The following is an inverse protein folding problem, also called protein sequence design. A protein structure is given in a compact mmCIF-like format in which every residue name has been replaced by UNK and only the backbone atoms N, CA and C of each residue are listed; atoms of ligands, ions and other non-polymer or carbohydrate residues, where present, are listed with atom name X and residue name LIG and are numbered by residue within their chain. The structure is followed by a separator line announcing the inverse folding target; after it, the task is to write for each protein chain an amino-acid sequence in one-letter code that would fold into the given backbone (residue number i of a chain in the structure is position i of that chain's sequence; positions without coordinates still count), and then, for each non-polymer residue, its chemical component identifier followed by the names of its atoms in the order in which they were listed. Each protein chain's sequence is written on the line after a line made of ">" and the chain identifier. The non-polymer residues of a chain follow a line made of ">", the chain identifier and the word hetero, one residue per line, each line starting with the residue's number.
data_IF_492922156958
#
_entry.id   IF_492922156958
#
_cell.length_a   1.000
_cell.length_b   1.000
_cell.length_c   1.000
_cell.angle_alpha   90.00
_cell.angle_beta   90.00
_cell.angle_gamma   90.00
#
_symmetry.space_group_name_H-M   'P 1'
#
loop_
_entity.id
_entity.type
_entity.pdbx_description
1 polymer ?
#
# COMPACT_ATOMS: atom_id res chain seq x y z
N UNK A 1 -49.40 62.25 -40.35
CA UNK A 1 -47.74 62.31 -39.62
C UNK A 1 -47.15 61.21 -40.88
N UNK A 2 -46.14 61.51 -41.98
CA UNK A 2 -46.00 60.30 -42.86
C UNK A 2 -44.68 59.79 -42.25
N UNK A 3 -44.33 58.77 -41.51
CA UNK A 3 -42.86 58.55 -41.22
C UNK A 3 -41.98 58.06 -42.70
N UNK A 4 -41.04 58.79 -42.54
CA UNK A 4 -40.33 58.56 -43.84
C UNK A 4 -39.71 57.30 -44.19
N UNK A 5 -40.02 56.53 -45.62
CA UNK A 5 -39.27 55.01 -45.98
C UNK A 5 -37.77 54.96 -45.05
N UNK A 6 -37.28 55.91 -45.18
CA UNK A 6 -35.74 55.51 -44.71
C UNK A 6 -35.08 55.60 -43.21
N UNK A 7 -36.46 56.00 -42.33
CA UNK A 7 -36.35 55.69 -40.96
C UNK A 7 -36.66 54.30 -40.48
N UNK A 8 -37.98 53.59 -41.77
CA UNK A 8 -38.11 52.14 -41.61
C UNK A 8 -36.89 51.40 -42.08
N UNK A 9 -35.91 52.09 -43.22
CA UNK A 9 -35.21 51.28 -43.57
C UNK A 9 -33.95 50.62 -42.59
N UNK A 10 -33.59 52.29 -41.47
CA UNK A 10 -32.60 52.55 -40.46
C UNK A 10 -33.13 51.57 -39.41
N UNK A 11 -34.43 50.98 -39.09
CA UNK A 11 -34.73 50.27 -38.36
C UNK A 11 -34.33 48.72 -38.70
N UNK A 12 -34.59 48.53 -39.51
CA UNK A 12 -34.95 47.03 -40.32
C UNK A 12 -33.18 46.71 -40.32
N UNK A 13 -32.24 47.72 -40.42
CA UNK A 13 -30.58 46.97 -40.72
C UNK A 13 -30.49 47.47 -39.58
N UNK A 14 -30.83 48.15 -38.46
CA UNK A 14 -30.13 47.70 -37.65
C UNK A 14 -30.55 46.75 -36.21
N UNK A 15 -31.95 46.21 -36.42
CA UNK A 15 -32.82 44.95 -36.06
C UNK A 15 -32.10 43.67 -36.64
N UNK A 16 -31.51 43.80 -37.85
CA UNK A 16 -31.35 42.70 -38.60
C UNK A 16 -29.87 42.43 -38.32
N UNK A 17 -28.63 43.39 -37.96
CA UNK A 17 -27.54 43.59 -37.63
C UNK A 17 -27.26 43.28 -35.63
N UNK A 18 -28.11 43.34 -35.00
CA UNK A 18 -28.52 43.17 -34.03
C UNK A 18 -28.36 41.54 -33.75
N UNK A 19 -29.30 40.94 -34.50
CA UNK A 19 -29.76 39.52 -34.49
C UNK A 19 -28.52 38.91 -35.07
N UNK A 20 -27.31 39.41 -35.97
CA UNK A 20 -26.57 38.62 -36.48
C UNK A 20 -25.27 38.72 -35.49
N UNK A 21 -25.72 39.53 -34.61
CA UNK A 21 -24.39 39.90 -33.59
C UNK A 21 -24.84 38.59 -32.32
N UNK A 22 -25.92 38.92 -32.20
CA UNK A 22 -26.36 37.70 -31.09
C UNK A 22 -25.99 36.13 -31.55
N UNK A 23 -26.14 35.82 -32.58
CA UNK A 23 -26.43 34.85 -33.30
C UNK A 23 -25.01 34.17 -32.98
N UNK A 24 -23.57 35.31 -33.63
CA UNK A 24 -22.56 34.89 -33.69
C UNK A 24 -22.33 34.60 -32.11
N UNK A 25 -22.59 35.37 -31.49
CA UNK A 25 -22.28 35.61 -29.61
C UNK A 25 -22.68 34.04 -29.21
N UNK A 26 -23.71 33.50 -29.57
CA UNK A 26 -24.32 31.84 -29.06
C UNK A 26 -23.13 30.90 -29.78
N UNK A 27 -22.46 31.24 -31.02
CA UNK A 27 -22.32 30.53 -31.84
C UNK A 27 -20.53 30.37 -31.17
N UNK A 28 -20.06 31.45 -30.77
CA UNK A 28 -19.04 31.42 -29.93
C UNK A 28 -19.12 30.94 -28.98
N UNK A 29 -19.89 31.23 -27.84
CA UNK A 29 -20.01 30.71 -26.47
C UNK A 29 -20.19 28.90 -27.17
N UNK A 30 -20.96 28.28 -27.80
CA UNK A 30 -21.08 27.10 -28.46
C UNK A 30 -19.78 26.48 -28.41
N UNK A 31 -19.02 27.10 -29.29
CA UNK A 31 -17.77 26.76 -29.54
C UNK A 31 -16.61 26.43 -28.44
N UNK A 32 -16.44 27.38 -27.17
CA UNK A 32 -16.14 27.71 -26.44
C UNK A 32 -16.53 26.13 -25.23
N UNK A 33 -17.97 26.57 -25.27
CA UNK A 33 -18.77 25.14 -24.13
C UNK A 33 -18.14 23.87 -24.72
N UNK A 34 -18.06 23.83 -26.45
CA UNK A 34 -17.71 22.43 -27.06
C UNK A 34 -16.11 22.27 -26.27
N UNK A 35 -15.40 22.53 -26.80
CA UNK A 35 -13.90 23.12 -26.54
C UNK A 35 -13.45 22.77 -25.02
N UNK A 36 -14.35 23.29 -23.92
CA UNK A 36 -14.36 22.92 -22.47
C UNK A 36 -14.46 22.01 -21.65
N UNK A 37 -15.84 21.58 -22.68
CA UNK A 37 -16.36 19.71 -22.59
C UNK A 37 -15.00 18.77 -23.07
N UNK A 38 -14.87 19.06 -24.25
CA UNK A 38 -13.47 18.19 -25.19
C UNK A 38 -12.36 18.44 -24.45
N UNK A 39 -12.05 19.07 -23.73
CA UNK A 39 -10.49 18.96 -22.89
C UNK A 39 -11.08 18.69 -21.43
N UNK A 40 -12.01 18.89 -20.76
CA UNK A 40 -12.83 18.10 -19.01
C UNK A 40 -12.59 16.72 -19.77
N UNK A 41 -13.30 16.19 -20.84
CA UNK A 41 -13.25 14.83 -21.38
C UNK A 41 -11.60 14.39 -21.35
N UNK A 42 -10.82 14.66 -21.66
CA UNK A 42 -9.24 14.66 -22.35
C UNK A 42 -9.12 14.31 -20.85
N UNK A 43 -9.13 15.50 -19.97
CA UNK A 43 -8.46 15.29 -18.65
C UNK A 43 -9.18 13.98 -17.65
N UNK A 44 -10.43 13.95 -17.92
CA UNK A 44 -11.07 12.53 -17.44
C UNK A 44 -10.19 11.72 -17.94
N UNK A 45 -10.45 11.27 -19.37
CA UNK A 45 -9.38 10.11 -19.79
C UNK A 45 -7.90 10.13 -19.33
N UNK A 46 -7.20 10.78 -19.03
CA UNK A 46 -6.06 11.07 -18.56
C UNK A 46 -5.69 10.85 -16.80
N UNK A 47 -7.04 11.35 -16.01
CA UNK A 47 -6.42 11.29 -14.58
C UNK A 47 -8.11 11.15 -13.98
N UNK A 48 -8.85 10.48 -14.52
CA UNK A 48 -10.02 9.49 -14.28
C UNK A 48 -10.20 8.91 -13.01
N UNK A 49 -8.77 7.45 -13.18
CA UNK A 49 -8.86 7.00 -11.76
C UNK A 49 -8.02 7.42 -10.79
N UNK A 50 -7.44 8.33 -10.85
CA UNK A 50 -6.49 8.90 -10.22
C UNK A 50 -7.30 9.56 -9.09
N UNK A 51 -8.13 10.51 -9.92
CA UNK A 51 -9.02 11.29 -8.85
C UNK A 51 -10.16 10.56 -8.38
N UNK A 52 -10.27 9.41 -9.05
CA UNK A 52 -11.64 8.95 -8.26
C UNK A 52 -10.99 7.87 -7.04
N UNK A 53 -9.26 7.90 -7.03
CA UNK A 53 -9.13 6.75 -6.08
C UNK A 53 -8.80 8.00 -4.91
N UNK A 54 -8.14 8.99 -5.59
CA UNK A 54 -7.89 10.32 -4.49
C UNK A 54 -9.35 10.79 -3.50
N UNK A 55 -10.67 10.39 -4.33
CA UNK A 55 -11.85 10.72 -3.52
C UNK A 55 -12.58 9.65 -2.91
N UNK A 56 -11.87 8.50 -2.81
CA UNK A 56 -12.05 8.17 -1.55
C UNK A 56 -11.24 7.56 -0.46
N UNK A 57 -10.04 8.48 -0.61
CA UNK A 57 -9.53 9.03 1.04
C UNK A 57 -10.35 9.40 1.63
N UNK A 58 -10.27 8.70 3.00
CA UNK A 58 -10.90 9.10 4.30
C UNK A 58 -10.27 8.70 5.56
N UNK A 59 -10.56 9.67 6.42
CA UNK A 59 -9.65 9.76 7.53
C UNK A 59 -10.64 9.00 9.05
N UNK A 60 -10.02 7.57 9.31
CA UNK A 60 -11.04 6.55 9.73
C UNK A 60 -10.42 7.19 11.85
N UNK A 61 -9.18 7.32 11.78
CA UNK A 61 -8.50 8.08 13.31
C UNK A 61 -7.82 9.22 13.04
N UNK A 62 -6.98 9.56 14.00
CA UNK A 62 -6.26 10.67 14.43
C UNK A 62 -4.85 10.29 13.26
N UNK A 63 -4.36 9.62 13.36
CA UNK A 63 -3.17 8.68 12.78
C UNK A 63 -3.51 7.53 11.51
N UNK A 64 -4.55 7.73 11.09
CA UNK A 64 -5.51 6.40 9.87
C UNK A 64 -6.44 6.41 9.23
N UNK A 65 -5.93 6.55 7.70
CA UNK A 65 -6.89 6.85 6.80
C UNK A 65 -7.16 5.82 6.15
N UNK A 66 -8.24 5.62 5.23
CA UNK A 66 -8.09 4.51 4.26
C UNK A 66 -8.54 4.93 2.74
N UNK A 67 -8.11 4.18 2.28
CA UNK A 67 -8.05 4.45 0.42
C UNK A 67 -8.47 3.05 -0.37
N UNK A 68 -9.27 3.52 -0.94
CA UNK A 68 -9.60 2.32 -2.62
C UNK A 68 -9.26 2.78 -3.56
N UNK A 69 -8.30 2.06 -4.44
CA UNK A 69 -7.87 2.30 -6.05
C UNK A 69 -8.45 1.24 -6.93
N UNK A 70 -9.02 1.20 -7.47
CA UNK A 70 -9.81 1.02 -8.63
C UNK A 70 -9.07 1.16 -9.96
N UNK A 71 -8.31 0.01 -10.53
CA UNK A 71 -8.42 0.21 -12.19
C UNK A 71 -6.53 0.04 -11.82
N UNK A 72 -6.25 0.48 -13.30
CA UNK A 72 -4.79 0.90 -13.27
C UNK A 72 -4.16 1.89 -12.21
N UNK A 73 -2.81 1.30 -11.78
CA UNK A 73 -2.08 2.24 -10.93
C UNK A 73 -0.87 2.49 -11.50
N UNK A 74 -0.54 1.86 -12.84
CA UNK A 74 0.89 1.35 -13.44
C UNK A 74 1.62 0.42 -13.11
N UNK A 75 1.39 -0.37 -12.29
CA UNK A 75 2.58 -1.29 -11.39
C UNK A 75 2.88 -2.19 -12.98
N UNK A 76 1.87 -2.06 -13.88
CA UNK A 76 2.60 -3.76 -14.77
C UNK A 76 3.54 -2.15 -16.10
N UNK A 77 3.09 -1.53 -16.19
CA UNK A 77 4.25 -0.81 -17.06
C UNK A 77 5.21 -0.44 -16.39
N UNK A 78 5.34 -0.22 -14.90
CA UNK A 78 6.63 -0.54 -13.81
C UNK A 78 7.65 -1.75 -13.95
N UNK A 79 6.71 -2.87 -14.51
CA UNK A 79 7.18 -4.10 -14.63
C UNK A 79 8.05 -3.83 -15.29
N UNK A 80 7.13 -3.59 -16.55
CA UNK A 80 7.79 -3.74 -18.64
C UNK A 80 8.90 -3.17 -18.36
N UNK A 81 9.16 -1.63 -18.08
CA UNK A 81 10.52 -0.73 -18.19
C UNK A 81 11.27 -1.21 -17.64
N UNK A 82 11.60 -2.36 -16.49
CA UNK A 82 12.63 -3.11 -15.87
C UNK A 82 12.48 -2.76 -14.28
N UNK A 83 11.37 -2.37 -13.90
CA UNK A 83 11.25 -2.25 -12.27
C UNK A 83 12.25 -0.85 -12.21
N UNK A 84 12.53 -1.21 -10.66
CA UNK A 84 13.52 -0.34 -10.45
C UNK A 84 14.63 -0.64 -8.92
N UNK A 85 15.87 -0.07 -9.20
CA UNK A 85 17.29 -0.25 -7.93
C UNK A 85 17.38 0.17 -6.72
N UNK A 86 16.49 1.07 -6.64
CA UNK A 86 16.36 2.00 -5.25
C UNK A 86 14.55 2.82 -4.97
N UNK A 87 14.39 2.50 -3.79
CA UNK A 87 13.13 3.51 -3.52
C UNK A 87 12.81 5.27 -4.45
N UNK A 88 14.33 5.29 -4.68
CA UNK A 88 14.27 7.00 -5.38
C UNK A 88 13.89 6.48 -6.96
N UNK A 89 14.14 6.00 -7.67
CA UNK A 89 13.93 5.78 -9.34
C UNK A 89 12.82 4.72 -9.18
N UNK A 90 11.94 4.24 -7.58
CA UNK A 90 10.56 4.00 -8.20
C UNK A 90 9.94 5.03 -7.62
N UNK A 91 9.81 6.26 -6.66
CA UNK A 91 9.33 7.50 -6.27
C UNK A 91 9.06 8.09 -8.03
N UNK A 92 10.44 7.96 -8.32
CA UNK A 92 10.67 9.25 -9.64
C UNK A 92 9.30 8.32 -10.73
N UNK A 93 9.21 7.21 -10.89
CA UNK A 93 8.40 6.55 -11.68
C UNK A 93 6.84 6.55 -11.21
N UNK A 94 6.28 6.40 -9.69
CA UNK A 94 5.45 6.91 -9.20
C UNK A 94 4.98 8.48 -9.67
N UNK A 95 6.00 9.27 -9.45
CA UNK A 95 5.80 10.85 -9.60
C UNK A 95 5.21 11.27 -11.06
N UNK A 96 5.95 10.41 -11.73
CA UNK A 96 5.75 10.51 -13.39
C UNK A 96 4.16 9.74 -14.00
N UNK A 97 4.26 8.67 -13.17
CA UNK A 97 3.23 8.12 -13.47
C UNK A 97 1.54 9.13 -13.36
N UNK A 98 1.68 9.17 -11.96
CA UNK A 98 0.56 10.16 -11.18
C UNK A 98 0.37 11.48 -11.67
N UNK A 99 1.45 11.80 -12.38
CA UNK A 99 1.51 13.36 -12.85
C UNK A 99 1.69 13.25 -14.18
N UNK A 100 1.67 12.53 -14.42
CA UNK A 100 1.63 12.51 -16.44
C UNK A 100 3.35 13.21 -16.83
N UNK A 101 4.11 12.79 -15.74
CA UNK A 101 5.51 13.94 -16.26
C UNK A 101 5.14 15.53 -15.74
N UNK A 102 4.07 15.76 -14.91
CA UNK A 102 3.72 16.98 -15.31
C UNK A 102 4.83 17.66 -13.48
N UNK A 103 5.29 16.79 -12.95
CA UNK A 103 5.35 17.17 -11.19
C UNK A 103 6.42 15.77 -11.04
N UNK A 104 7.24 16.40 -10.40
CA UNK A 104 8.40 15.74 -9.26
C UNK A 104 8.55 15.88 -8.08
N UNK A 105 7.94 15.20 -7.18
CA UNK A 105 8.29 15.43 -5.45
C UNK A 105 9.59 15.30 -5.05
N UNK A 106 10.03 16.67 -4.03
CA UNK A 106 11.38 16.23 -3.50
C UNK A 106 11.48 14.90 -2.38
N UNK A 107 11.64 14.11 -2.74
CA UNK A 107 11.33 13.04 -1.93
C UNK A 107 12.50 12.31 -1.09
N UNK A 108 12.56 13.11 0.57
CA UNK A 108 13.58 12.22 1.64
C UNK A 108 12.73 10.77 2.17
N UNK A 109 13.60 9.62 1.75
CA UNK A 109 13.02 8.52 2.54
C UNK A 109 14.03 8.67 3.71
N UNK A 110 12.75 8.59 4.69
CA UNK A 110 12.49 8.37 6.42
C UNK A 110 13.45 7.20 6.51
N UNK A 111 14.80 6.97 7.23
CA UNK A 111 15.50 6.54 7.21
C UNK A 111 15.72 5.54 8.96
N UNK A 112 15.64 4.41 9.33
CA UNK A 112 15.00 4.21 11.08
C UNK A 112 15.06 3.19 11.26
N UNK A 113 15.01 2.32 12.51
CA UNK A 113 14.92 0.91 12.88
C UNK A 113 13.60 0.67 13.12
N UNK A 114 12.65 -0.42 12.42
CA UNK A 114 11.82 -0.76 13.00
C UNK A 114 11.31 -2.50 13.77
N UNK A 115 10.85 -2.38 14.41
CA UNK A 115 10.41 -3.85 14.85
C UNK A 115 9.44 -4.34 13.85
N UNK A 116 9.75 -5.63 13.84
CA UNK A 116 8.33 -6.67 13.03
C UNK A 116 8.07 -7.93 14.18
N UNK A 117 6.91 -8.74 13.99
CA UNK A 117 6.56 -9.83 14.18
C UNK A 117 5.66 -10.25 13.20
N UNK A 118 5.38 -12.06 13.15
CA UNK A 118 4.85 -12.17 12.44
C UNK A 118 4.39 -14.21 12.77
N UNK A 119 3.47 -14.26 12.63
CA UNK A 119 2.86 -15.65 12.96
C UNK A 119 1.80 -16.24 11.78
N UNK A 120 1.95 -17.63 11.64
CA UNK A 120 1.38 -18.60 11.16
C UNK A 120 0.93 -19.44 11.57
N UNK A 121 -1.03 -19.56 11.88
CA UNK A 121 -1.12 -20.83 12.65
C UNK A 121 -2.52 -21.58 11.79
N UNK A 122 -2.96 -22.70 12.22
CA UNK A 122 -4.08 -22.83 11.87
C UNK A 122 -5.41 -22.97 12.90
N UNK A 123 -6.59 -22.56 12.29
CA UNK A 123 -7.72 -22.07 13.02
C UNK A 123 -8.34 -23.70 13.65
N UNK A 124 -9.26 -23.44 14.78
CA UNK A 124 -9.66 -25.22 14.42
C UNK A 124 -10.66 -25.91 13.44
N UNK A 125 -11.37 -24.62 13.12
CA UNK A 125 -12.15 -25.18 11.61
C UNK A 125 -11.07 -25.68 10.33
N UNK A 126 -9.60 -25.59 10.68
CA UNK A 126 -8.99 -25.93 9.68
C UNK A 126 -8.14 -24.73 8.52
N UNK A 127 -8.40 -23.17 8.77
CA UNK A 127 -8.24 -22.16 8.04
C UNK A 127 -6.84 -22.13 8.75
N UNK A 128 -6.37 -21.11 7.30
CA UNK A 128 -4.69 -20.73 7.91
C UNK A 128 -5.15 -19.00 7.97
N UNK A 129 -4.39 -18.48 9.07
CA UNK A 129 -4.88 -17.47 9.95
C UNK A 129 -3.05 -17.19 10.43
N UNK A 130 -3.27 -15.52 9.28
CA UNK A 130 -1.51 -14.91 9.44
C UNK A 130 -2.01 -13.61 10.56
N UNK A 131 -0.81 -13.63 11.56
CA UNK A 131 -0.40 -12.33 12.67
C UNK A 131 0.69 -12.04 12.27
N UNK A 132 0.34 -10.28 12.50
CA UNK A 132 1.59 -9.49 12.41
C UNK A 132 1.10 -8.26 12.93
N UNK A 133 2.23 -7.93 13.50
CA UNK A 133 2.76 -6.80 14.18
C UNK A 133 3.92 -6.07 13.37
N UNK A 134 3.19 -4.29 13.29
CA UNK A 134 4.42 -3.70 12.68
C UNK A 134 4.98 -2.81 14.06
N UNK A 135 6.38 -3.04 14.73
CA UNK A 135 6.55 -1.63 15.57
C UNK A 135 7.67 -0.70 15.07
N UNK A 136 7.31 0.56 15.41
CA UNK A 136 7.79 2.08 14.75
C UNK A 136 7.73 2.80 16.14
N UNK A 137 8.19 4.36 15.55
CA UNK A 137 7.77 5.28 16.20
C UNK A 137 6.41 5.50 16.21
N UNK A 138 5.45 6.70 16.46
CA UNK A 138 4.50 6.97 16.41
C UNK A 138 4.52 7.31 14.75
N UNK A 139 3.37 6.52 13.56
CA UNK A 139 3.56 7.00 12.38
C UNK A 139 1.86 7.53 11.89
N UNK A 140 1.55 7.92 10.71
CA UNK A 140 0.32 8.36 9.91
C UNK A 140 0.34 7.10 9.09
N UNK A 141 -0.89 5.97 8.96
CA UNK A 141 -0.76 4.95 8.24
C UNK A 141 -1.96 4.94 6.94
N UNK A 142 -1.98 3.95 6.28
CA UNK A 142 -3.30 4.25 5.43
C UNK A 142 -3.84 2.95 4.87
N UNK A 143 -4.59 2.49 5.24
CA UNK A 143 -5.25 0.90 5.02
C UNK A 143 -5.49 1.30 3.32
N UNK A 144 -5.12 0.48 2.31
CA UNK A 144 -4.81 0.19 1.14
C UNK A 144 -5.95 -0.68 0.51
N UNK A 145 -7.03 -0.49 0.03
CA UNK A 145 -7.84 -1.62 -1.05
C UNK A 145 -7.77 -1.40 -2.72
N UNK A 146 -7.00 -2.43 -2.76
CA UNK A 146 -6.75 -1.93 -4.27
C UNK A 146 -7.31 -3.11 -5.35
N UNK A 147 -7.98 -2.69 -6.39
CA UNK A 147 -8.62 -3.67 -7.42
C UNK A 147 -8.67 -3.57 -8.69
N UNK A 148 -6.74 -3.78 -8.68
CA UNK A 148 -5.80 -3.86 -9.72
C UNK A 148 -6.96 -4.23 -11.49
N UNK A 149 -6.65 -3.41 -12.83
CA UNK A 149 -6.94 -3.58 -14.01
C UNK A 149 -7.22 -5.53 -14.41
N UNK A 150 -5.12 -5.93 -13.66
CA UNK A 150 -4.38 -7.04 -14.56
C UNK A 150 -3.86 -7.56 -13.17
N UNK A 151 -5.20 -7.59 -12.05
CA UNK A 151 -4.22 -8.52 -10.91
C UNK A 151 -5.54 -8.79 -10.12
N UNK A 152 -4.85 -9.55 -9.10
CA UNK A 152 -5.67 -9.57 -7.62
C UNK A 152 -6.06 -8.27 -7.01
N UNK A 153 -7.31 -8.46 -6.29
CA UNK A 153 -7.68 -7.81 -5.36
C UNK A 153 -7.44 -8.02 -4.16
N UNK A 154 -6.44 -7.06 -3.20
CA UNK A 154 -6.24 -6.83 -2.32
C UNK A 154 -6.53 -6.08 -1.19
N UNK A 155 -6.13 -6.40 0.32
CA UNK A 155 -5.85 -5.08 1.63
C UNK A 155 -4.49 -4.97 1.72
N UNK A 156 -4.38 -3.47 2.04
CA UNK A 156 -2.81 -3.79 2.42
C UNK A 156 -2.53 -2.95 3.50
N UNK A 157 -1.23 -2.56 4.45
CA UNK A 157 -1.23 -0.89 5.02
C UNK A 157 0.05 -0.45 4.89
N UNK A 158 -0.09 0.70 4.73
CA UNK A 158 1.53 1.97 4.74
C UNK A 158 1.47 2.67 5.71
N UNK A 159 3.14 2.12 5.72
CA UNK A 159 3.24 3.79 6.78
C UNK A 159 3.59 4.89 6.08
N UNK A 160 2.65 6.11 6.24
CA UNK A 160 2.48 7.12 5.43
C UNK A 160 3.97 8.15 5.53
N UNK A 161 4.70 7.62 6.32
CA UNK A 161 5.88 8.66 6.99
C UNK A 161 7.25 7.89 5.78
N UNK A 162 6.94 6.73 5.38
CA UNK A 162 8.13 6.51 4.10
C UNK A 162 7.60 6.84 3.38
N UNK A 163 6.79 7.39 2.94
CA UNK A 163 6.49 8.57 1.39
C UNK A 163 7.41 9.75 1.45
N UNK A 164 7.64 10.51 2.62
CA UNK A 164 8.61 11.33 2.76
C UNK A 164 8.26 12.59 2.31
N UNK A 165 6.84 12.78 2.59
CA UNK A 165 6.03 14.20 1.95
C UNK A 165 6.12 15.29 3.06
N UNK A 166 6.71 15.16 4.56
CA UNK A 166 7.11 15.90 5.83
C UNK A 166 6.06 16.35 6.27
N UNK A 167 5.84 16.61 7.67
CA UNK A 167 5.24 16.16 8.40
C UNK A 167 3.79 17.14 8.00
N UNK A 168 4.10 18.71 7.46
CA UNK A 168 3.14 19.43 7.44
C UNK A 168 1.80 18.66 6.36
N UNK A 169 2.34 17.44 5.77
CA UNK A 169 1.60 16.71 4.78
C UNK A 169 0.53 16.04 5.45
N UNK A 170 -0.78 15.66 5.04
CA UNK A 170 -1.99 15.25 5.59
C UNK A 170 -2.89 14.37 4.11
N UNK A 171 -3.06 13.00 3.96
CA UNK A 171 -3.57 12.50 3.08
C UNK A 171 -4.94 12.81 2.48
N UNK A 172 -5.32 13.57 3.44
CA UNK A 172 -6.93 14.20 3.21
C UNK A 172 -6.75 15.55 3.40
N UNK A 173 -5.90 16.29 3.02
CA UNK A 173 -5.62 17.62 2.50
C UNK A 173 -5.91 18.10 1.55
N UNK A 174 -5.54 19.05 0.48
CA UNK A 174 -5.89 18.96 -0.53
C UNK A 174 -5.97 18.29 -1.59
N UNK A 175 -6.38 18.73 -2.62
CA UNK A 175 -6.34 17.60 -3.75
C UNK A 175 -4.85 16.90 -4.28
N UNK A 176 -3.78 18.03 -3.90
CA UNK A 176 -2.35 17.81 -3.76
C UNK A 176 -2.07 16.85 -3.25
N UNK A 177 -2.10 16.81 -2.20
CA UNK A 177 -2.04 15.82 -0.76
C UNK A 177 -2.77 14.32 -1.23
N UNK A 178 -3.98 14.54 -1.64
CA UNK A 178 -4.62 13.09 -1.81
C UNK A 178 -4.23 12.89 -2.71
N UNK A 179 -3.48 13.49 -4.02
CA UNK A 179 -3.05 12.60 -5.45
C UNK A 179 -1.56 12.02 -4.84
N UNK A 180 -0.50 12.67 -3.92
CA UNK A 180 0.35 12.43 -3.23
C UNK A 180 -0.08 10.98 -2.56
N UNK A 181 -0.79 10.86 -1.68
CA UNK A 181 -1.56 9.95 -1.28
C UNK A 181 -1.65 8.69 -1.97
N UNK A 182 -1.88 8.63 -3.28
CA UNK A 182 -1.36 7.35 -4.13
C UNK A 182 -0.79 7.12 -4.30
N UNK A 183 0.52 7.25 -3.97
CA UNK A 183 1.83 6.86 -3.94
C UNK A 183 1.96 5.28 -3.12
N UNK A 184 0.98 5.69 -1.70
CA UNK A 184 0.90 4.25 -0.63
C UNK A 184 0.37 3.18 -1.29
N UNK A 185 0.11 2.89 -2.57
CA UNK A 185 -0.33 1.39 -3.52
C UNK A 185 1.10 0.68 -3.35
N UNK A 186 2.21 1.54 -3.90
CA UNK A 186 3.63 1.15 -3.64
C UNK A 186 4.28 0.86 -3.01
N UNK A 187 4.08 1.26 -1.84
CA UNK A 187 4.93 1.46 -0.37
C UNK A 187 4.52 0.42 0.49
N UNK A 188 3.58 -0.52 0.30
CA UNK A 188 2.80 -1.51 1.72
C UNK A 188 3.84 -2.30 1.91
N UNK A 189 3.73 -2.38 3.67
CA UNK A 189 4.72 -2.85 4.52
C UNK A 189 3.69 -4.51 4.68
N UNK A 190 2.61 -4.70 4.39
CA UNK A 190 2.19 -6.10 4.66
C UNK A 190 0.51 -6.23 4.22
N UNK A 191 -0.13 -7.11 3.95
CA UNK A 191 -1.39 -7.30 3.42
C UNK A 191 -1.56 -8.57 2.88
N UNK A 192 -2.93 -8.47 2.36
CA UNK A 192 -3.73 -9.88 1.63
C UNK A 192 -4.11 -9.69 0.86
N UNK A 193 -4.05 -11.06 -0.53
CA UNK A 193 -4.84 -10.78 -1.91
C UNK A 193 -6.09 -11.59 -1.71
N UNK A 194 -6.91 -11.75 -2.53
CA UNK A 194 -8.26 -12.26 -2.76
C UNK A 194 -7.67 -14.01 -2.89
N UNK A 195 -7.14 -14.20 -3.10
CA UNK A 195 -6.30 -15.48 -2.90
C UNK A 195 -6.26 -16.07 -1.77
N UNK A 196 -5.68 -15.42 -0.90
CA UNK A 196 -5.23 -15.72 0.54
C UNK A 196 -4.14 -15.63 1.02
N UNK A 197 -3.12 -15.16 0.04
CA UNK A 197 -1.47 -14.77 0.26
C UNK A 197 -1.78 -13.60 0.76
N UNK A 198 -0.93 -13.99 2.09
CA UNK A 198 -0.45 -13.08 2.90
C UNK A 198 1.22 -12.94 2.44
N UNK A 199 1.42 -11.50 2.98
CA UNK A 199 2.75 -11.00 2.32
C UNK A 199 3.17 -9.67 3.20
N UNK A 200 4.33 -9.82 4.31
CA UNK A 200 5.05 -9.16 4.88
C UNK A 200 6.10 -8.70 4.95
N UNK A 201 6.89 -7.73 5.00
CA UNK A 201 8.18 -6.75 5.64
C UNK A 201 8.65 -6.95 6.28
N UNK A 202 9.64 -7.68 7.01
CA UNK A 202 10.73 -7.26 7.97
C UNK A 202 11.55 -6.76 8.02
N UNK A 203 12.09 -5.45 8.79
CA UNK A 203 13.93 -5.74 8.60
C UNK A 203 14.16 -6.03 9.56
N UNK A 204 15.98 -6.66 9.13
CA UNK A 204 16.69 -6.93 9.68
C UNK A 204 17.99 -6.03 9.87
N UNK A 205 18.05 -5.89 11.32
CA UNK A 205 18.97 -4.84 11.69
C UNK A 205 20.38 -4.68 11.78
N UNK A 206 21.43 -5.52 11.17
CA UNK A 206 22.75 -6.17 11.07
C UNK A 206 23.63 -6.43 10.28
N UNK A 207 22.47 -6.58 9.13
CA UNK A 207 23.08 -7.13 7.48
C UNK A 207 23.18 -6.11 6.78
N UNK A 208 23.92 -6.29 5.83
CA UNK A 208 24.57 -5.12 4.96
C UNK A 208 22.76 -5.38 3.54
N UNK A 209 22.57 -4.18 3.23
CA UNK A 209 21.76 -3.93 2.14
C UNK A 209 21.58 -5.32 1.02
N UNK A 210 20.32 -5.28 0.68
CA UNK A 210 20.35 -6.49 -0.74
C UNK A 210 20.75 -5.61 -1.88
N UNK A 211 21.69 -6.67 -2.68
CA UNK A 211 22.16 -5.97 -3.94
C UNK A 211 21.98 -7.62 -4.93
N UNK A 212 20.75 -8.14 -5.56
CA UNK A 212 21.14 -8.51 -6.75
C UNK A 212 21.69 -7.46 -7.86
N UNK A 213 22.55 -8.09 -8.79
CA UNK A 213 22.86 -7.40 -9.58
C UNK A 213 23.73 -8.46 -11.46
N UNK A 214 22.23 -9.03 -11.31
CA UNK A 214 22.47 -10.14 -12.77
C UNK A 214 21.45 -9.74 -13.78
N UNK A 215 21.09 -10.15 -15.31
CA UNK A 215 20.47 -9.85 -16.12
C UNK A 215 18.89 -9.72 -15.93
N UNK A 216 18.57 -10.04 -14.22
CA UNK A 216 17.06 -9.40 -14.40
C UNK A 216 16.38 -8.18 -14.56
N UNK A 217 14.86 -8.20 -14.25
CA UNK A 217 14.80 -6.78 -14.21
C UNK A 217 14.70 -6.38 -12.70
N UNK A 218 14.60 -5.38 -12.71
CA UNK A 218 15.07 -4.93 -11.02
C UNK A 218 13.99 -4.65 -10.11
N UNK A 219 13.37 -5.24 -8.89
CA UNK A 219 12.62 -4.82 -7.75
C UNK A 219 12.92 -4.17 -7.06
N UNK A 220 12.34 -3.54 -5.83
CA UNK A 220 12.89 -3.07 -4.00
C UNK A 220 12.12 -3.60 -3.30
N UNK A 221 12.55 -4.17 -2.24
CA UNK A 221 11.41 -4.74 -0.98
C UNK A 221 10.24 -4.43 -1.41
N UNK A 222 9.70 -3.04 -1.28
CA UNK A 222 8.29 -2.91 -1.06
C UNK A 222 7.72 -3.15 -2.55
N UNK A 223 8.00 -2.92 -3.34
CA UNK A 223 7.23 -3.24 -4.90
C UNK A 223 7.69 -4.54 -4.83
N UNK A 224 7.99 -4.95 -4.24
CA UNK A 224 8.38 -7.01 -4.37
C UNK A 224 7.18 -7.56 -3.49
N UNK A 225 6.04 -6.50 -2.69
CA UNK A 225 5.45 -6.91 -2.07
C UNK A 225 3.94 -6.93 -2.75
N UNK A 226 4.26 -5.41 -3.72
CA UNK A 226 3.38 -5.09 -4.46
C UNK A 226 2.96 -5.96 -5.39
N UNK A 227 4.07 -6.55 -6.11
CA UNK A 227 4.21 -7.50 -7.25
C UNK A 227 3.54 -9.35 -6.78
N UNK A 228 3.87 -9.41 -5.70
CA UNK A 228 3.15 -10.77 -5.11
C UNK A 228 1.97 -10.72 -4.60
N UNK A 229 1.30 -9.70 -4.12
CA UNK A 229 -0.12 -9.11 -3.68
C UNK A 229 -0.76 -9.08 -5.32
N UNK A 230 -0.29 -8.65 -6.25
CA UNK A 230 -1.03 -8.44 -7.38
C UNK A 230 -1.07 -9.59 -8.41
N UNK A 231 0.16 -10.55 -8.24
CA UNK A 231 0.38 -11.45 -9.50
C UNK A 231 0.47 -13.17 -8.64
N UNK A 232 0.57 -13.12 -7.23
CA UNK A 232 1.03 -14.62 -6.22
C UNK A 232 -0.67 -14.89 -5.98
N UNK A 233 -1.02 -16.35 -6.38
CA UNK A 233 -1.86 -16.73 -5.57
C UNK A 233 -1.69 -17.64 -4.11
N UNK A 234 -0.37 -18.32 -4.06
CA UNK A 234 0.07 -19.03 -3.30
C UNK A 234 1.93 -18.47 -2.86
N UNK A 235 2.03 -18.86 -2.18
CA UNK A 235 3.68 -18.93 -1.46
C UNK A 235 4.40 -19.75 -3.04
N UNK A 236 4.05 -21.04 -3.25
CA UNK A 236 5.10 -20.97 -4.59
C UNK A 236 4.97 -20.47 -5.63
N UNK A 237 4.06 -19.76 -6.12
CA UNK A 237 3.78 -18.71 -7.16
C UNK A 237 4.36 -17.48 -6.78
N UNK A 238 4.69 -17.07 -5.27
CA UNK A 238 5.37 -15.97 -5.25
C UNK A 238 6.70 -16.11 -5.43
N UNK A 239 7.50 -17.60 -4.58
CA UNK A 239 9.18 -17.53 -4.73
C UNK A 239 9.11 -17.97 -6.45
N UNK A 240 8.59 -18.52 -7.41
CA UNK A 240 8.80 -18.40 -8.68
C UNK A 240 8.88 -17.18 -9.26
N UNK A 241 7.88 -16.07 -8.99
CA UNK A 241 8.12 -14.98 -9.48
C UNK A 241 8.87 -13.84 -8.83
N UNK A 242 9.71 -13.87 -7.41
CA UNK A 242 10.56 -13.40 -7.14
C UNK A 242 11.95 -14.20 -7.63
N UNK A 243 11.73 -15.14 -7.85
CA UNK A 243 12.92 -15.66 -9.01
C UNK A 243 13.58 -15.00 -9.98
N UNK A 244 12.49 -14.40 -10.54
CA UNK A 244 12.21 -13.62 -11.77
C UNK A 244 13.08 -12.21 -11.91
N UNK A 245 13.22 -11.88 -10.59
CA UNK A 245 13.79 -10.05 -10.64
C UNK A 245 15.11 -10.63 -9.76
N UNK A 246 16.15 -8.92 -9.85
CA UNK A 246 17.05 -9.00 -8.91
C UNK A 246 16.20 -7.85 -7.95
N UNK A 247 16.79 -8.35 -6.84
CA UNK A 247 16.12 -7.30 -5.50
C UNK A 247 16.75 -6.60 -4.78
N UNK A 248 16.32 -5.40 -4.71
CA UNK A 248 16.97 -4.83 -3.95
C UNK A 248 16.49 -3.81 -2.75
N UNK A 249 17.01 -3.26 -1.80
CA UNK A 249 16.54 -3.19 -0.01
C UNK A 249 15.95 -2.04 -0.60
N UNK A 250 14.94 -1.78 0.35
CA UNK A 250 14.12 -0.23 0.80
C UNK A 250 15.00 0.02 1.85
N UNK A 251 14.26 1.37 1.96
CA UNK A 251 14.37 2.38 3.14
C UNK A 251 15.97 2.17 3.85
N UNK A 252 16.96 2.04 3.28
CA UNK A 252 18.40 1.76 3.71
C UNK A 252 18.77 0.79 4.55
N UNK A 253 18.19 -0.21 4.53
CA UNK A 253 17.67 -1.55 5.81
C UNK A 253 17.66 -2.72 4.86
N UNK A 254 19.04 -4.26 5.27
CA UNK A 254 18.14 -4.87 4.98
C UNK A 254 16.99 -5.78 5.47
N UNK A 255 16.61 -6.54 4.77
CA UNK A 255 14.62 -6.89 5.06
C UNK A 255 14.23 -8.11 4.67
N UNK A 256 13.44 -8.39 5.01
CA UNK A 256 13.10 -10.47 4.60
C UNK A 256 11.56 -10.19 4.08
N UNK A 257 11.24 -11.22 3.49
CA UNK A 257 9.89 -11.53 3.93
C UNK A 257 9.48 -12.30 4.73
N UNK A 258 8.08 -12.72 5.48
CA UNK A 258 7.39 -13.46 5.90
C UNK A 258 5.89 -13.35 4.70
N UNK A 259 5.91 -14.85 4.19
CA UNK A 259 4.62 -14.70 3.40
C UNK A 259 4.17 -16.66 3.60
N UNK A 260 2.98 -16.14 3.38
CA UNK A 260 1.81 -17.74 4.25
C UNK A 260 0.57 -17.36 3.22
N UNK A 261 0.04 -18.13 2.65
CA UNK A 261 -0.74 -18.78 2.37
C UNK A 261 -2.28 -19.81 2.49
N UNK A 262 -3.13 -19.81 2.07
CA UNK A 262 -4.72 -20.26 2.04
C UNK A 262 -4.53 -21.82 2.58
N UNK A 263 -2.95 -22.68 1.98
CA UNK A 263 -3.35 -23.77 2.21
C UNK A 263 -2.42 -24.09 3.64
N UNK A 264 -1.73 -23.00 4.26
CA UNK A 264 -1.07 -22.97 5.45
C UNK A 264 0.23 -22.90 5.05
N UNK A 265 0.77 -22.88 4.13
CA UNK A 265 2.33 -22.72 3.86
C UNK A 265 3.14 -21.39 4.67
N UNK A 266 3.85 -21.70 5.06
CA UNK A 266 4.08 -20.15 5.98
C UNK A 266 6.13 -19.94 5.53
N UNK A 267 7.07 -19.00 5.11
CA UNK A 267 7.98 -19.28 4.79
C UNK A 267 9.07 -17.78 5.28
N UNK A 268 9.98 -18.05 6.06
CA UNK A 268 11.13 -16.85 5.67
C UNK A 268 11.27 -17.03 4.00
N UNK A 269 11.18 -15.57 3.40
CA UNK A 269 12.31 -15.37 2.41
C UNK A 269 13.33 -13.87 2.39
N UNK A 270 14.47 -14.67 2.29
CA UNK A 270 15.73 -13.42 2.74
C UNK A 270 16.67 -14.04 1.55
N UNK A 271 17.42 -12.94 1.25
CA UNK A 271 18.51 -12.70 0.11
C UNK A 271 19.99 -12.87 1.19
N UNK A 272 20.62 -13.77 1.07
CA UNK A 272 22.22 -13.44 1.32
C UNK A 272 23.10 -13.25 0.93
N UNK A 273 24.51 -13.31 0.64
CA UNK A 273 25.37 -12.84 -0.60
C UNK A 273 24.91 -13.05 -1.71
N UNK A 274 23.83 -12.22 -2.29
CA UNK A 274 22.93 -12.19 -3.34
C UNK A 274 22.00 -13.45 -4.16
N UNK A 275 22.23 -14.32 -2.94
CA UNK A 275 21.11 -15.50 -3.29
C UNK A 275 19.88 -15.31 -2.48
N UNK A 276 19.05 -15.58 -3.07
CA UNK A 276 17.10 -15.82 -2.42
C UNK A 276 17.85 -17.13 -1.74
N UNK A 277 17.16 -17.07 -0.18
CA UNK A 277 16.76 -18.27 0.45
C UNK A 277 15.66 -18.33 1.00
N UNK A 278 15.20 -19.67 1.22
CA UNK A 278 13.83 -19.40 1.56
C UNK A 278 14.18 -20.91 2.89
N UNK A 279 12.92 -20.52 4.14
CA UNK A 279 12.96 -21.14 5.52
C UNK A 279 11.69 -21.45 5.45
N UNK A 280 11.00 -22.65 5.30
CA UNK A 280 9.84 -22.50 5.96
C UNK A 280 9.79 -22.61 7.20
N UNK A 281 8.96 -21.73 7.81
CA UNK A 281 8.40 -21.10 9.33
C UNK A 281 6.77 -20.58 9.87
N UNK A 282 6.69 -20.90 10.95
CA UNK A 282 5.11 -20.19 10.54
C UNK A 282 5.70 -18.73 11.84
N UNK A 283 6.69 -18.18 12.31
CA UNK A 283 6.99 -17.34 12.90
C UNK A 283 8.24 -16.47 12.24
N UNK A 284 8.15 -14.89 12.10
CA UNK A 284 9.60 -14.33 11.41
C UNK A 284 9.64 -13.30 12.39
N UNK A 285 10.66 -12.74 12.87
CA UNK A 285 10.59 -11.63 13.46
C UNK A 285 12.33 -10.86 12.70
N UNK A 286 13.07 -10.03 13.62
CA UNK A 286 13.53 -8.77 12.96
C UNK A 286 14.76 -9.81 13.22
N UNK A 287 15.52 -10.40 12.78
CA UNK A 287 17.04 -11.68 12.61
C UNK A 287 16.80 -12.52 11.50
N UNK A 288 17.69 -12.77 10.20
CA UNK A 288 17.61 -13.87 9.48
C UNK A 288 17.96 -15.24 9.95
N UNK A 289 16.75 -16.39 9.68
CA UNK A 289 16.77 -17.49 10.35
C UNK A 289 17.73 -18.32 9.55
N UNK A 290 18.24 -17.80 7.97
CA UNK A 290 19.58 -18.93 7.39
C UNK A 290 20.84 -18.13 8.04
N UNK A 291 21.12 -19.34 8.76
CA UNK A 291 22.77 -19.15 9.44
C UNK A 291 22.67 -18.30 10.43
N UNK A 292 21.44 -17.89 11.42
CA UNK A 292 21.78 -17.50 12.20
C UNK A 292 22.83 -17.58 13.41
N UNK A 293 23.70 -16.88 13.99
CA UNK A 293 24.55 -17.48 14.82
C UNK A 293 24.07 -16.43 16.52
N UNK A 294 22.90 -15.85 16.53
CA UNK A 294 22.01 -15.57 17.52
C UNK A 294 22.86 -13.77 18.05
N UNK A 295 23.31 -13.46 16.53
CA UNK A 295 23.53 -11.99 16.84
C UNK A 295 23.39 -11.14 15.66
N UNK A 296 22.58 -12.16 14.72
CA UNK A 296 21.73 -10.77 13.39
C UNK A 296 20.51 -10.16 14.76
N UNK A 297 20.11 -10.58 15.68
CA UNK A 297 18.45 -9.98 16.04
C UNK A 297 18.75 -8.52 16.47
N UNK A 298 17.76 -7.51 16.40
CA UNK A 298 17.89 -6.39 17.10
C UNK A 298 16.35 -6.38 18.10
N UNK A 299 16.85 -5.38 18.83
CA UNK A 299 15.05 -5.17 19.45
C UNK A 299 14.17 -6.02 20.28
N UNK A 300 14.90 -7.26 20.90
CA UNK A 300 13.85 -8.22 21.45
C UNK A 300 13.30 -9.07 20.22
N UNK A 301 14.57 -9.05 19.13
CA UNK A 301 14.15 -9.94 17.88
C UNK A 301 13.59 -10.94 18.62
N UNK A 302 14.91 -12.26 18.76
CA UNK A 302 14.80 -13.24 19.58
C UNK A 302 13.71 -13.81 20.80
N UNK A 303 13.47 -12.66 21.97
CA UNK A 303 12.41 -12.99 22.34
C UNK A 303 11.53 -13.07 21.79
N UNK A 304 10.84 -12.12 21.29
CA UNK A 304 9.51 -12.05 20.47
C UNK A 304 9.22 -13.24 19.48
N UNK A 305 10.22 -13.60 18.98
CA UNK A 305 9.83 -15.37 18.23
C UNK A 305 9.78 -16.32 18.97
N UNK A 306 10.89 -15.78 20.16
CA UNK A 306 10.84 -17.27 21.13
C UNK A 306 9.47 -17.49 21.46
N UNK A 307 8.61 -16.13 22.01
CA UNK A 307 7.23 -16.02 22.58
C UNK A 307 6.11 -16.39 21.94
N UNK A 308 6.02 -15.99 20.44
CA UNK A 308 5.42 -16.32 19.90
C UNK A 308 5.41 -18.19 19.45
N UNK A 309 6.87 -18.62 19.34
CA UNK A 309 6.93 -20.06 18.96
C UNK A 309 6.42 -20.61 19.92
N UNK A 310 6.81 -20.34 21.07
CA UNK A 310 6.09 -21.17 22.05
C UNK A 310 4.67 -21.40 22.62
N UNK A 311 4.07 -20.28 22.47
CA UNK A 311 2.42 -19.99 21.91
C UNK A 311 1.47 -20.76 21.38
N UNK A 312 2.48 -20.72 20.30
CA UNK A 312 1.93 -21.75 19.15
C UNK A 312 2.05 -23.11 19.57
N UNK A 313 3.53 -23.70 19.58
CA UNK A 313 3.67 -24.89 19.69
C UNK A 313 2.64 -25.14 21.05
N UNK A 314 2.48 -24.89 22.25
CA UNK A 314 1.49 -24.75 23.33
C UNK A 314 0.61 -25.11 22.57
N UNK A 315 -0.59 -24.80 21.68
CA UNK A 315 -1.32 -24.61 21.08
C UNK A 315 -1.34 -26.26 20.01
N UNK A 316 -0.26 -26.09 19.51
CA UNK A 316 -0.12 -27.45 18.49
C UNK A 316 -0.50 -27.03 17.05
N UNK A 317 0.19 -25.29 16.90
CA UNK A 317 0.15 -24.51 15.58
C UNK A 317 -1.92 -24.54 15.79
N UNK A 318 -2.46 -24.88 16.87
CA UNK A 318 -4.39 -24.55 16.30
C UNK A 318 -4.33 -23.49 17.31
N UNK A 319 -5.12 -22.28 16.82
CA UNK A 319 -5.45 -21.32 17.45
C UNK A 319 -6.37 -20.21 16.61
N UNK A 320 -7.41 -20.23 17.67
CA UNK A 320 -8.46 -19.26 17.05
C UNK A 320 -8.17 -17.77 16.60
N UNK A 321 -8.54 -16.71 15.74
CA UNK A 321 -8.27 -15.29 15.49
C UNK A 321 -7.73 -14.45 17.18
N UNK A 322 -8.91 -14.71 17.67
CA UNK A 322 -8.45 -14.32 19.56
C UNK A 322 -7.33 -14.44 19.88
N UNK A 323 -6.48 -15.76 19.55
CA UNK A 323 -5.56 -15.98 20.53
C UNK A 323 -4.52 -15.38 19.63
N UNK A 324 -4.49 -15.63 18.15
CA UNK A 324 -3.42 -14.53 17.89
C UNK A 324 -3.15 -13.40 18.31
N UNK A 325 -4.37 -12.49 18.19
CA UNK A 325 -4.35 -11.91 18.60
C UNK A 325 -3.76 -11.62 20.21
N UNK A 326 -4.30 -12.17 20.54
CA UNK A 326 -3.56 -12.40 22.45
C UNK A 326 -1.77 -12.76 22.00
N UNK A 327 -1.85 -13.23 21.03
CA UNK A 327 0.04 -13.80 20.91
C UNK A 327 0.93 -12.76 20.34
N UNK A 328 0.03 -11.60 19.52
CA UNK A 328 0.49 -10.55 18.73
C UNK A 328 0.74 -9.39 20.37
N UNK A 329 -0.55 -9.28 20.76
CA UNK A 329 -0.28 -8.46 22.41
C UNK A 329 0.95 -8.79 22.91
N UNK A 330 0.89 -9.96 23.14
CA UNK A 330 2.00 -10.26 24.34
C UNK A 330 3.24 -10.36 23.42
N UNK A 331 3.84 -9.43 22.57
CA UNK A 331 4.73 -9.38 21.98
C UNK A 331 5.27 -7.53 21.42
N UNK A 332 3.92 -7.35 21.72
CA UNK A 332 3.40 -5.77 21.41
C UNK A 332 5.01 -4.97 22.63
N UNK A 333 5.43 -4.27 21.39
CA UNK A 333 6.40 -2.98 22.09
C UNK A 333 5.95 -2.68 23.86
N UNK A 334 5.17 -1.69 23.87
CA UNK A 334 4.78 -1.73 25.19
C UNK A 334 5.53 -2.59 25.93
N UNK A 335 5.10 -4.20 26.03
CA UNK A 335 5.76 -4.84 26.80
C UNK A 335 7.06 -4.79 27.19
N UNK A 336 8.19 -3.87 26.44
CA UNK A 336 9.42 -3.68 26.28
C UNK A 336 9.86 -2.16 26.87
N UNK A 337 9.21 -1.74 27.84
CA UNK A 337 9.60 -0.23 27.87
C UNK A 337 11.04 -0.53 28.38
N UNK A 338 11.58 1.15 27.68
CA UNK A 338 12.96 1.05 28.18
C UNK A 338 14.37 0.26 27.39
N UNK A 339 13.57 -0.28 26.74
CA UNK A 339 14.62 -1.56 25.89
C UNK A 339 14.50 -1.06 24.28
N UNK A 340 13.14 -0.59 23.65
CA UNK A 340 12.91 -0.21 22.65
C UNK A 340 13.36 0.86 21.77
N UNK A 341 13.77 1.98 21.92
CA UNK A 341 14.58 3.25 21.63
C UNK A 341 13.30 4.20 21.49
N UNK A 342 12.25 3.79 22.17
CA UNK A 342 10.59 4.13 22.32
C UNK A 342 10.05 4.39 20.95
N UNK A 343 10.19 3.06 20.41
CA UNK A 343 9.08 2.43 19.86
C UNK A 343 7.72 1.94 20.10
N UNK A 344 6.74 1.86 18.81
CA UNK A 344 5.33 1.45 19.56
C UNK A 344 5.16 0.35 18.67
N UNK A 345 4.36 -0.44 19.03
CA UNK A 345 3.54 -1.84 17.63
C UNK A 345 2.28 -0.68 17.05
N UNK A 346 2.60 0.19 16.03
CA UNK A 346 2.06 0.99 15.18
C UNK A 346 0.67 0.18 14.97
N UNK A 347 1.07 -1.19 14.48
CA UNK A 347 -0.36 -1.50 13.96
C UNK A 347 -0.10 -2.90 14.22
N UNK A 348 -1.03 -3.80 14.61
CA UNK A 348 -1.11 -5.50 14.14
C UNK A 348 -2.53 -5.59 13.90
N UNK A 349 -2.03 -6.55 12.90
CA UNK A 349 -3.48 -6.94 12.04
C UNK A 349 -3.02 -8.84 11.70
N UNK A 350 -4.47 -9.63 12.34
CA UNK A 350 -4.75 -11.05 12.01
C UNK A 350 -5.67 -10.62 10.51
N UNK A 351 -5.30 -12.07 10.05
CA UNK A 351 -5.75 -11.95 8.74
C UNK A 351 -6.50 -13.54 8.62
N UNK A 352 -7.54 -13.82 8.61
CA UNK A 352 -8.36 -15.01 7.97
C UNK A 352 -8.24 -15.04 6.43
N UNK A 353 -7.36 -16.41 5.95
CA UNK A 353 -6.79 -16.27 5.16
C UNK A 353 -7.47 -17.19 3.64
N UNK A 354 -8.77 -17.75 4.47
CA UNK A 354 -10.29 -18.31 3.88
C UNK A 354 -11.09 -17.32 3.88
N UNK A 355 -11.66 -16.74 4.60
CA UNK A 355 -12.54 -15.64 4.66
C UNK A 355 -12.37 -14.78 4.40
N UNK A 356 -11.22 -14.12 3.24
CA UNK A 356 -10.63 -13.07 3.11
C UNK A 356 -10.85 -11.98 3.98
N UNK A 357 -10.43 -12.37 5.21
CA UNK A 357 -11.52 -10.81 6.29
C UNK A 357 -9.87 -10.71 7.10
N UNK A 358 -9.92 -9.33 7.37
CA UNK A 358 -8.77 -8.99 8.22
C UNK A 358 -9.23 -8.22 9.52
N UNK A 359 -8.75 -8.19 11.00
CA UNK A 359 -8.79 -7.30 12.05
C UNK A 359 -7.84 -6.65 12.13
N UNK A 360 -7.96 -5.38 11.99
CA UNK A 360 -6.59 -4.62 12.13
C UNK A 360 -6.94 -3.78 13.24
N UNK A 361 -6.03 -3.40 13.99
CA UNK A 361 -5.70 -2.91 15.44
C UNK A 361 -4.65 -1.80 15.12
N UNK A 362 -5.21 -0.66 15.83
CA UNK A 362 -4.45 0.92 15.71
C UNK A 362 -3.90 1.06 17.11
N UNK A 363 -2.64 1.16 16.89
CA UNK A 363 -1.47 1.41 17.68
C UNK A 363 -1.86 0.61 19.70
N UNK A 364 -2.11 -0.40 19.18
CA UNK A 364 -2.31 -1.18 20.75
C UNK A 364 -3.92 -1.29 21.22
N UNK A 365 -4.85 -0.33 20.19
CA UNK A 365 -6.25 -0.13 20.63
C UNK A 365 -6.86 -1.46 20.30
N UNK A 366 -6.81 -2.80 21.04
CA UNK A 366 -7.32 -3.64 21.23
C UNK A 366 -8.36 -3.89 21.25
N UNK A 367 -9.21 -2.96 21.34
CA UNK A 367 -11.07 -3.05 21.96
C UNK A 367 -11.36 -2.66 21.21
N UNK A 368 -11.08 -1.61 19.98
CA UNK A 368 -11.35 -1.23 18.80
C UNK A 368 -10.99 -1.68 17.46
N UNK A 369 -11.27 -2.41 17.51
CA UNK A 369 -10.65 -2.55 16.04
C UNK A 369 -11.29 -2.25 14.60
N UNK A 370 -10.61 -2.45 13.74
CA UNK A 370 -11.12 -2.65 12.04
C UNK A 370 -11.46 -3.58 11.68
N UNK A 371 -12.37 -4.26 10.75
CA UNK A 371 -12.90 -4.99 10.88
C UNK A 371 -12.40 -4.75 8.73
N UNK A 372 -11.86 -5.50 8.32
CA UNK A 372 -11.32 -5.42 6.69
C UNK A 372 -11.78 -6.36 5.72
N UNK A 373 -12.46 -6.31 4.67
CA UNK A 373 -12.97 -7.63 3.90
C UNK A 373 -12.70 -7.54 2.86
N UNK A 374 -11.95 -8.74 1.58
CA UNK A 374 -12.24 -8.80 0.30
C UNK A 374 -13.49 -8.81 0.09
N UNK A 375 -14.70 -9.57 0.08
CA UNK A 375 -15.78 -9.65 -0.31
C UNK A 375 -17.10 -8.88 -0.31
N UNK A 376 -16.82 -7.89 0.74
CA UNK A 376 -17.60 -6.79 1.09
C UNK A 376 -17.55 -5.64 0.63
N UNK A 377 -19.11 -4.92 0.09
CA UNK A 377 -18.80 -3.51 -0.90
C UNK A 377 -18.01 -2.41 0.15
N UNK A 378 -18.61 -2.64 1.29
CA UNK A 378 -17.85 -1.65 2.77
C UNK A 378 -16.71 -2.83 3.30
N UNK A 379 -15.68 -2.16 2.76
CA UNK A 379 -14.70 -3.06 3.17
C UNK A 379 -13.32 -2.65 4.40
N UNK A 380 -13.65 -2.15 4.84
CA UNK A 380 -13.20 -1.39 6.37
C UNK A 380 -14.46 -0.63 6.67
N UNK A 381 -14.97 -1.44 8.02
CA UNK A 381 -15.31 -0.94 9.15
C UNK A 381 -14.79 -0.26 10.46
N UNK A 382 -15.21 0.12 11.05
CA UNK A 382 -15.12 0.13 13.11
C UNK A 382 -15.83 -1.08 13.46
N UNK A 383 -14.77 -1.48 14.42
CA UNK A 383 -15.47 -2.25 14.79
C UNK A 383 -16.83 -2.25 16.23
N UNK A 384 -17.40 -2.90 16.43
CA UNK A 384 -17.94 -1.95 17.68
C UNK A 384 -17.61 -2.38 19.29
#
# INVERSE_FOLDING_TARGET
>A
MIVSEKELCKSNEADSSSSVRHRKAIIALLVIAAVLIAALAGAWDMFGTQLTAAMTIEKLDDNLWSMEYKGDYGFDEFLEQGGAKSDAEMGDYIASYLSHGFWKPDTSTAGGNYGCSTVTVTSPDGAAIFGRNFDWEECDKMLVHTVPKNGYESIATCNLDFLGFGEDWKPDGSMGDKLMALASVYAILDGMNEKGLCVADLMVSHEEGIYQNTDKPDITIVSGLRLLLDKAANVEEALELLSQYDMHFSLGRAQHFSLSDAAGRSVAVEWKNGEMVVTDTPVVTNFYLHGDDGTSGSGQSYVRFNTLTQRRDAAKGVMTAEEVRTSLAAVAQSNFPGENGGEKTCWSCVYDQRELTATFYDTEDWAHPYALSLEEKDWCKKGE
#
